data_IF_421651231831
#
_entry.id   IF_421651231831
#
_cell.length_a   1.000
_cell.length_b   1.000
_cell.length_c   1.000
_cell.angle_alpha   90.00
_cell.angle_beta   90.00
_cell.angle_gamma   90.00
#
_symmetry.space_group_name_H-M   'P 1'
#
loop_
_entity.id
_entity.type
_entity.pdbx_description
1 polymer ?
#
# COMPACT_ATOMS: atom_id res chain seq x y z
N UNK A 1 12.17 -3.62 -2.73
CA UNK A 1 12.91 -3.91 -1.61
C UNK A 1 12.65 -5.74 -1.59
N UNK A 2 13.22 -6.85 -0.64
CA UNK A 2 13.23 -7.72 -0.81
C UNK A 2 11.65 -8.05 -0.10
N UNK A 3 10.79 -9.46 -0.78
CA UNK A 3 9.94 -9.63 -0.14
C UNK A 3 9.84 -11.02 0.96
N UNK A 4 9.58 -10.96 1.85
CA UNK A 4 9.59 -11.86 3.30
C UNK A 4 8.06 -12.56 3.20
N UNK A 5 7.88 -13.68 3.30
CA UNK A 5 6.44 -14.54 3.15
C UNK A 5 6.53 -15.37 4.72
N UNK A 6 5.13 -15.11 5.73
CA UNK A 6 5.15 -16.94 5.99
C UNK A 6 4.87 -17.57 5.83
N UNK A 7 4.94 -18.71 5.79
CA UNK A 7 4.21 -20.08 5.25
C UNK A 7 3.49 -21.02 5.95
N UNK A 8 3.69 -20.45 7.38
CA UNK A 8 2.98 -21.04 8.82
C UNK A 8 3.44 -20.94 10.11
N UNK A 9 3.06 -21.50 10.95
CA UNK A 9 3.01 -20.81 12.72
C UNK A 9 4.57 -20.79 12.37
N UNK A 10 5.73 -22.05 12.34
CA UNK A 10 7.28 -22.02 12.31
C UNK A 10 7.82 -21.74 10.70
N UNK A 11 7.32 -21.14 9.84
CA UNK A 11 7.66 -20.85 8.57
C UNK A 11 7.52 -19.96 7.83
N UNK A 12 9.04 -19.11 7.98
CA UNK A 12 8.86 -17.45 7.25
C UNK A 12 9.97 -17.70 6.78
N UNK A 13 10.41 -16.78 5.52
CA UNK A 13 12.16 -17.26 4.74
C UNK A 13 12.05 -15.59 3.76
N UNK A 14 12.61 -15.64 3.25
CA UNK A 14 12.81 -14.21 1.98
C UNK A 14 12.16 -15.15 0.87
N UNK A 15 11.46 -14.52 -0.28
CA UNK A 15 10.95 -15.31 -1.24
C UNK A 15 12.70 -14.32 -2.40
N UNK A 16 12.48 -15.10 -3.68
CA UNK A 16 13.25 -14.60 -4.78
C UNK A 16 12.64 -13.54 -5.56
N UNK A 17 11.18 -12.56 -4.86
CA UNK A 17 10.41 -11.69 -5.09
C UNK A 17 11.15 -10.32 -4.57
N UNK A 18 11.19 -9.29 -5.40
CA UNK A 18 11.28 -7.89 -5.29
C UNK A 18 10.01 -7.01 -5.02
N UNK A 19 9.56 -6.09 -3.91
CA UNK A 19 8.54 -5.42 -4.60
C UNK A 19 9.17 -4.13 -5.79
N UNK A 20 8.11 -3.77 -6.23
CA UNK A 20 8.01 -3.33 -7.28
C UNK A 20 8.09 -1.45 -7.11
N UNK A 21 8.67 -1.27 -5.84
CA UNK A 21 9.28 0.20 -5.51
C UNK A 21 9.39 1.28 -6.74
N UNK A 22 8.83 2.53 -6.58
CA UNK A 22 9.13 3.62 -7.52
C UNK A 22 10.17 4.24 -6.94
N UNK A 23 10.83 4.85 -8.31
CA UNK A 23 12.24 5.76 -7.44
C UNK A 23 11.95 6.52 -6.47
N UNK A 24 12.84 6.69 -5.48
CA UNK A 24 12.77 7.36 -4.41
C UNK A 24 11.52 6.84 -3.81
N UNK A 25 10.99 6.01 -3.64
CA UNK A 25 10.25 5.36 -2.54
C UNK A 25 10.64 3.97 -1.77
N UNK A 26 10.24 3.96 -0.76
CA UNK A 26 10.32 2.30 0.15
C UNK A 26 9.45 2.20 0.56
N UNK A 27 9.32 0.35 -0.08
CA UNK A 27 7.88 -0.22 0.37
C UNK A 27 7.65 -0.56 1.79
N UNK A 28 6.78 -0.66 2.14
CA UNK A 28 6.22 -0.62 3.58
C UNK A 28 5.37 -1.75 3.97
N UNK A 29 4.07 -1.86 2.99
CA UNK A 29 3.57 -2.91 2.65
C UNK A 29 2.78 -3.76 1.54
N UNK A 30 1.99 -5.36 1.32
CA UNK A 30 1.20 -5.14 0.35
C UNK A 30 0.06 -6.24 0.71
N UNK A 31 -1.24 -6.37 0.15
CA UNK A 31 -1.70 -7.39 0.74
C UNK A 31 -2.38 -7.50 -1.31
N UNK A 32 -2.76 -9.10 -1.29
CA UNK A 32 -3.29 -9.18 -2.27
C UNK A 32 -4.51 -10.15 -2.08
N UNK A 33 -5.52 -9.66 -2.96
CA UNK A 33 -6.97 -9.64 -2.68
C UNK A 33 -7.71 -10.39 -4.27
N UNK A 34 -8.15 -11.18 -4.32
CA UNK A 34 -9.09 -11.84 -5.97
C UNK A 34 -10.24 -10.81 -5.42
N UNK A 35 -10.33 -10.23 -6.61
CA UNK A 35 -11.28 -8.77 -7.00
C UNK A 35 -12.03 -9.17 -7.94
N UNK A 36 -13.39 -9.67 -7.81
CA UNK A 36 -13.88 -10.12 -8.83
C UNK A 36 -13.48 -11.45 -9.20
N UNK A 37 -12.82 -11.71 -10.82
CA UNK A 37 -12.51 -12.76 -11.06
C UNK A 37 -10.61 -12.75 -11.41
N UNK A 38 -10.45 -11.45 -11.13
CA UNK A 38 -8.24 -11.13 -10.69
C UNK A 38 -8.03 -11.55 -9.19
N UNK A 39 -6.91 -11.80 -9.35
CA UNK A 39 -6.29 -11.59 -8.42
C UNK A 39 -5.17 -10.39 -8.58
N UNK A 40 -5.21 -9.75 -7.75
CA UNK A 40 -4.75 -8.54 -7.23
C UNK A 40 -3.93 -7.98 -6.58
N UNK A 41 -2.69 -7.60 -6.22
CA UNK A 41 -1.79 -7.44 -5.44
C UNK A 41 -2.24 -5.75 -5.75
N UNK A 42 -2.07 -4.86 -4.10
CA UNK A 42 -1.98 -3.50 -3.92
C UNK A 42 -0.88 -2.79 -3.11
N UNK A 43 0.05 -1.87 -3.68
CA UNK A 43 1.62 -2.29 -3.07
C UNK A 43 1.77 -0.88 -2.51
N UNK A 44 2.16 -0.63 -1.37
CA UNK A 44 1.60 0.40 -0.30
C UNK A 44 3.71 1.07 -0.18
N UNK A 45 3.58 2.26 -0.84
CA UNK A 45 5.22 3.04 -0.75
C UNK A 45 4.98 4.24 0.09
N UNK A 46 6.12 4.63 0.53
CA UNK A 46 6.64 5.94 1.16
C UNK A 46 7.71 6.53 0.94
N UNK A 47 7.60 7.85 1.20
CA UNK A 47 9.18 8.50 0.78
C UNK A 47 9.01 9.97 2.01
N UNK A 48 10.09 10.03 2.47
CA UNK A 48 10.20 11.67 2.98
C UNK A 48 11.11 12.53 2.84
N UNK A 49 10.87 13.35 2.40
CA UNK A 49 12.28 14.41 2.79
C UNK A 49 11.89 15.99 3.10
N UNK A 50 12.95 16.75 4.18
CA UNK A 50 12.48 17.79 4.96
C UNK A 50 11.58 18.72 4.03
N UNK A 51 11.74 18.96 2.86
CA UNK A 51 11.18 20.09 2.00
C UNK A 51 9.34 20.18 1.72
N UNK A 52 9.86 18.88 0.80
CA UNK A 52 8.07 18.20 0.46
C UNK A 52 7.57 17.00 1.61
N UNK A 53 7.66 16.51 2.24
CA UNK A 53 7.19 16.17 3.87
C UNK A 53 6.69 14.92 2.89
N UNK A 54 6.14 13.97 3.96
CA UNK A 54 5.56 12.93 3.51
C UNK A 54 5.34 12.94 2.53
N UNK A 55 5.25 11.33 1.74
CA UNK A 55 4.29 11.15 0.41
C UNK A 55 4.44 9.84 0.44
N UNK A 56 3.02 9.17 0.16
CA UNK A 56 2.88 7.80 -0.42
C UNK A 56 1.98 7.34 -1.61
N UNK A 57 2.34 6.24 -1.91
CA UNK A 57 1.65 5.56 -3.37
C UNK A 57 1.11 4.70 -2.95
N UNK A 58 0.10 4.48 -3.54
CA UNK A 58 -0.73 3.11 -3.59
C UNK A 58 -0.71 2.64 -5.35
N UNK A 59 -0.26 1.25 -5.25
CA UNK A 59 -0.23 0.77 -6.73
C UNK A 59 -0.78 -0.54 -7.13
N UNK A 60 -1.26 -0.72 -7.90
CA UNK A 60 -1.70 -1.88 -8.48
C UNK A 60 -1.41 -1.83 -9.82
N UNK A 61 -1.90 -3.15 -10.38
CA UNK A 61 -1.32 -3.87 -12.15
C UNK A 61 -0.12 -4.01 -12.38
N UNK A 62 0.98 -4.31 -11.17
CA UNK A 62 2.88 -3.85 -11.47
C UNK A 62 2.62 -2.36 -11.62
N UNK A 63 2.00 -1.43 -11.34
CA UNK A 63 2.33 -0.04 -11.10
C UNK A 63 1.92 0.97 -11.89
N UNK A 64 1.38 0.18 -13.34
CA UNK A 64 0.41 0.46 -14.17
C UNK A 64 -0.44 1.79 -13.81
N UNK A 65 -0.92 1.49 -12.28
CA UNK A 65 -1.92 2.12 -11.77
C UNK A 65 -1.75 2.44 -10.32
N UNK A 66 -1.71 4.10 -9.84
CA UNK A 66 -1.53 4.57 -8.82
C UNK A 66 -2.37 5.93 -8.27
N UNK A 67 -2.55 5.70 -6.94
CA UNK A 67 -3.00 6.83 -5.99
C UNK A 67 -1.51 7.26 -5.41
N UNK A 68 -1.48 8.72 -5.78
CA UNK A 68 -0.07 9.45 -5.06
C UNK A 68 -0.92 10.39 -4.05
N UNK A 69 -0.64 10.06 -3.09
CA UNK A 69 -0.49 10.80 -1.44
C UNK A 69 0.26 11.73 -1.39
N UNK A 70 0.14 13.15 -2.01
CA UNK A 70 1.28 14.28 -1.38
C UNK A 70 0.41 15.64 -1.17
N UNK A 71 0.95 16.46 -0.27
CA UNK A 71 0.57 17.70 0.12
C UNK A 71 -0.42 18.52 -1.20
N UNK A 72 -1.69 18.99 -0.95
CA UNK A 72 -2.53 19.01 0.55
C UNK A 72 -3.34 18.01 0.86
N UNK A 73 -3.34 16.47 0.10
CA UNK A 73 -3.71 15.32 0.66
C UNK A 73 -3.34 15.00 1.81
N UNK A 74 -4.51 14.53 2.92
CA UNK A 74 -3.90 13.74 4.26
C UNK A 74 -3.13 12.63 3.99
N UNK A 75 -1.55 13.32 3.55
CA UNK A 75 -0.26 12.55 4.01
C UNK A 75 0.04 12.07 5.41
N UNK A 76 1.05 11.05 5.97
CA UNK A 76 1.31 10.86 6.58
C UNK A 76 2.11 9.44 6.57
N UNK A 77 2.28 9.02 7.71
CA UNK A 77 3.69 7.88 7.51
C UNK A 77 2.80 6.53 7.62
N UNK A 78 2.21 6.57 6.61
CA UNK A 78 1.35 5.04 6.26
C UNK A 78 2.10 3.86 6.16
N UNK A 79 2.04 2.73 6.62
CA UNK A 79 3.02 1.56 7.03
C UNK A 79 2.02 0.54 6.96
N UNK A 80 0.90 0.50 6.56
CA UNK A 80 -0.11 -0.78 6.57
C UNK A 80 -0.87 -0.88 5.75
N UNK A 81 -1.54 -1.84 5.08
CA UNK A 81 -1.89 -2.01 3.62
C UNK A 81 -3.33 -3.41 4.26
N UNK A 82 -4.29 -3.30 3.44
CA UNK A 82 -5.12 -3.94 3.70
C UNK A 82 -6.29 -3.95 2.28
N UNK A 83 -6.31 -5.02 1.79
CA UNK A 83 -7.41 -5.37 0.09
C UNK A 83 -8.68 -5.94 0.72
N UNK A 84 -9.73 -5.82 0.34
CA UNK A 84 -11.08 -6.37 0.65
C UNK A 84 -11.76 -6.00 -1.07
N UNK A 85 -12.56 -7.30 -1.26
CA UNK A 85 -13.55 -7.35 -2.46
C UNK A 85 -14.59 -6.78 -2.03
N UNK A 86 -15.53 -5.67 -2.80
CA UNK A 86 -16.62 -5.32 -2.50
C UNK A 86 -17.64 -5.97 -3.53
N UNK A 87 -17.47 -6.60 -4.69
CA UNK A 87 -18.02 -6.79 -5.86
C UNK A 87 -17.98 -5.76 -6.40
N UNK A 88 -18.98 -6.75 -7.13
CA UNK A 88 -18.43 -5.79 -8.85
C UNK A 88 -17.29 -4.90 -9.28
N UNK A 89 -16.55 -5.89 -9.03
CA UNK A 89 -14.57 -5.18 -9.55
C UNK A 89 -14.10 -3.72 -8.62
N UNK A 90 -15.03 -3.97 -7.64
CA UNK A 90 -14.63 -2.85 -6.87
C UNK A 90 -13.33 -3.69 -5.72
N UNK A 91 -12.44 -2.74 -5.18
CA UNK A 91 -11.67 -3.20 -3.89
C UNK A 91 -11.60 -1.97 -3.32
N UNK A 92 -11.87 -2.34 -1.67
CA UNK A 92 -11.77 -1.83 -1.14
C UNK A 92 -10.32 -1.82 -0.10
N UNK A 93 -9.84 -0.58 -0.41
CA UNK A 93 -8.18 -0.59 0.30
C UNK A 93 -8.20 0.49 0.97
N UNK A 94 -7.62 -0.05 2.68
CA UNK A 94 -7.57 0.31 3.32
C UNK A 94 -5.90 0.64 4.19
N UNK A 95 -5.76 2.02 4.39
CA UNK A 95 -4.41 2.17 4.76
C UNK A 95 -4.28 2.70 5.88
N UNK A 96 -3.25 2.41 6.78
CA UNK A 96 -3.24 2.87 8.11
C UNK A 96 -1.36 3.62 8.50
N UNK A 97 -1.79 4.84 9.04
CA UNK A 97 -0.30 5.56 9.60
C UNK A 97 -0.56 5.18 10.90
N UNK A 98 1.45 5.26 11.30
CA UNK A 98 1.67 5.11 12.63
C UNK A 98 2.30 6.29 12.86
N UNK A 99 1.57 7.23 14.20
CA UNK A 99 2.54 8.29 14.73
C UNK A 99 3.80 8.29 14.89
N UNK A 100 4.47 6.77 15.53
CA UNK A 100 5.63 6.83 15.65
C UNK A 100 6.33 7.63 16.98
N UNK A 101 5.31 7.81 18.25
CA UNK A 101 5.31 8.62 19.07
C UNK A 101 6.13 10.03 18.18
N UNK A 102 5.95 10.88 17.47
CA UNK A 102 5.98 12.07 17.21
C UNK A 102 4.86 12.97 16.98
N UNK A 103 4.86 13.78 17.55
CA UNK A 103 3.60 14.88 17.35
C UNK A 103 3.56 15.90 16.36
N UNK A 104 3.89 15.51 15.23
CA UNK A 104 3.58 15.90 14.03
C UNK A 104 3.36 14.78 12.75
N UNK A 105 3.39 13.95 13.32
CA UNK A 105 2.57 12.40 13.08
C UNK A 105 1.40 12.10 13.53
N UNK A 106 0.06 11.42 12.72
CA UNK A 106 -0.86 11.27 12.88
C UNK A 106 -1.36 9.96 13.20
N UNK A 107 -2.23 8.83 13.58
CA UNK A 107 -2.79 7.86 13.65
C UNK A 107 -4.36 8.02 12.45
N UNK A 108 -3.85 7.69 11.27
CA UNK A 108 -4.87 7.69 10.66
C UNK A 108 -5.32 6.31 9.78
N UNK A 109 -6.71 6.47 9.37
CA UNK A 109 -6.80 5.26 8.80
C UNK A 109 -7.59 6.06 7.02
N UNK A 110 -7.18 5.44 6.39
CA UNK A 110 -7.99 5.85 4.79
C UNK A 110 -8.45 4.84 3.71
N UNK A 111 -9.76 4.92 3.54
CA UNK A 111 -10.39 3.74 2.88
C UNK A 111 -10.96 4.03 1.29
N UNK A 112 -10.24 3.71 0.56
CA UNK A 112 -10.65 3.79 -1.14
C UNK A 112 -11.07 3.11 -1.63
N UNK A 113 -12.61 3.50 -2.32
CA UNK A 113 -13.10 2.15 -3.24
C UNK A 113 -12.54 2.77 -5.26
N UNK A 114 -11.87 1.06 -5.37
CA UNK A 114 -11.05 1.07 -6.28
C UNK A 114 -11.78 0.55 -7.82
N UNK A 115 -12.44 1.40 -8.99
CA UNK A 115 -12.66 0.33 -9.63
C UNK A 115 -11.19 -0.74 -10.22
N UNK A 116 -11.64 -1.67 -9.78
CA UNK A 116 -9.94 -2.68 -10.77
C UNK A 116 -10.59 -3.06 -11.83
N UNK A 117 -11.35 -4.01 -11.92
CA UNK A 117 -12.02 -4.10 -13.74
C UNK A 117 -13.01 -3.25 -13.83
N UNK A 118 -12.96 -2.90 -15.32
CA UNK A 118 -14.21 -2.12 -15.80
C UNK A 118 -15.61 -3.24 -16.01
N UNK A 119 -16.68 -3.25 -15.42
CA UNK A 119 -18.08 -3.92 -15.90
C UNK A 119 -17.92 -4.20 -17.45
#
# INVERSE_FOLDING_TARGET
SPIGAVTGLNSAGWTDEMAPNPAGYAFVGFDAARIGDTDETFWLFRSYDPIRGNRNVVSWQDGAKAIELTRPLAVDNYEGITVQDRGNGVARVWIISDDNFNPQQRTLLLAFDIAVTSE
#
